data_IF_321280551910
#
_entry.id   IF_321280551910
#
_cell.length_a   1.000
_cell.length_b   1.000
_cell.length_c   1.000
_cell.angle_alpha   90.00
_cell.angle_beta   90.00
_cell.angle_gamma   90.00
#
_symmetry.space_group_name_H-M   'P 1'
#
loop_
_entity.id
_entity.type
_entity.pdbx_description
1 polymer ?
#
# COMPACT_ATOMS: atom_id res chain seq x y z
N UNK A 1 3.02 13.55 -13.91
CA UNK A 1 2.54 12.31 -14.19
C UNK A 1 2.04 11.61 -13.07
N UNK A 2 0.22 11.62 -13.21
CA UNK A 2 -0.60 10.85 -12.16
C UNK A 2 -0.13 9.27 -12.66
N UNK A 3 -0.05 8.14 -11.78
CA UNK A 3 0.35 7.00 -11.46
C UNK A 3 -1.78 6.56 -11.33
N UNK A 4 -1.61 5.75 -12.02
CA UNK A 4 -3.21 4.96 -12.00
C UNK A 4 -3.22 4.05 -10.41
N UNK A 5 -4.26 4.24 -9.45
CA UNK A 5 -4.15 3.60 -8.80
C UNK A 5 -5.50 1.94 -8.91
N UNK A 6 -4.89 0.50 -8.86
CA UNK A 6 -5.31 -0.42 -8.85
C UNK A 6 -4.83 -1.45 -7.61
N UNK A 7 -5.97 -2.11 -7.34
CA UNK A 7 -6.27 -3.19 -5.85
C UNK A 7 -5.96 -4.69 -6.23
N UNK A 8 -5.47 -5.52 -5.84
CA UNK A 8 -5.39 -6.54 -5.65
C UNK A 8 -6.88 -6.82 -5.09
N UNK A 9 -7.94 -8.13 -5.51
CA UNK A 9 -9.09 -8.40 -5.01
C UNK A 9 -8.99 -8.90 -3.85
N UNK A 10 -7.68 -9.14 -3.27
CA UNK A 10 -7.36 -9.12 -1.83
C UNK A 10 -7.56 -8.03 -1.00
N UNK A 11 -6.68 -7.35 -1.78
CA UNK A 11 -6.19 -5.77 -0.97
C UNK A 11 -7.45 -4.89 -0.89
N UNK A 12 -8.73 -5.47 -2.09
CA UNK A 12 -9.90 -4.35 -1.73
C UNK A 12 -10.65 -4.84 -0.71
N UNK A 13 -10.87 -6.20 -0.57
CA UNK A 13 -11.71 -6.96 0.19
C UNK A 13 -10.95 -6.07 1.50
N UNK A 14 -9.68 -5.92 1.77
CA UNK A 14 -8.97 -5.82 3.37
C UNK A 14 -9.30 -4.56 3.37
N UNK A 15 -9.05 -3.59 2.45
CA UNK A 15 -9.58 -1.87 2.20
C UNK A 15 -11.17 -1.87 2.52
N UNK A 16 -11.73 -2.39 1.91
CA UNK A 16 -13.24 -2.53 2.16
C UNK A 16 -13.39 -2.73 3.70
N UNK A 17 -12.34 -3.05 4.37
CA UNK A 17 -13.42 -3.59 5.68
C UNK A 17 -12.60 -2.57 6.61
N UNK A 18 -11.67 -1.55 6.42
CA UNK A 18 -11.32 -0.49 7.09
C UNK A 18 -12.42 0.37 7.61
N UNK A 19 -12.19 1.03 8.80
CA UNK A 19 -13.03 2.29 9.20
C UNK A 19 -12.84 3.83 7.96
N UNK A 20 -13.92 4.34 8.10
CA UNK A 20 -13.95 5.37 7.32
C UNK A 20 -12.83 6.84 7.69
N UNK A 21 -12.34 6.51 8.47
CA UNK A 21 -11.08 7.57 9.21
C UNK A 21 -10.05 6.96 8.83
N UNK A 22 -9.61 5.84 8.88
CA UNK A 22 -8.57 4.73 8.18
C UNK A 22 -8.20 4.95 6.88
N UNK A 23 -9.38 4.84 5.81
CA UNK A 23 -9.45 4.91 4.40
C UNK A 23 -9.08 6.74 3.93
N UNK A 24 -9.92 7.21 4.75
CA UNK A 24 -9.50 9.14 4.21
C UNK A 24 -7.88 9.24 4.79
N UNK A 25 -7.31 8.71 6.16
CA UNK A 25 -5.91 8.61 5.90
C UNK A 25 -4.95 8.58 4.63
N UNK A 26 -5.33 6.69 4.87
CA UNK A 26 -4.96 6.28 3.58
C UNK A 26 -4.95 6.85 2.39
N UNK A 27 -6.00 7.05 1.46
CA UNK A 27 -6.05 8.06 0.46
C UNK A 27 -5.31 9.58 0.31
N UNK A 28 -5.27 10.38 1.47
CA UNK A 28 -4.42 11.32 1.35
C UNK A 28 -3.32 10.68 1.15
N UNK A 29 -2.49 9.62 1.70
CA UNK A 29 -1.19 9.46 1.37
C UNK A 29 -1.41 8.81 -0.11
N UNK A 30 -2.09 8.22 -0.50
CA UNK A 30 -2.09 7.18 -1.80
C UNK A 30 -2.17 8.75 -2.79
N UNK A 31 -2.52 9.71 -2.83
CA UNK A 31 -2.84 11.10 -3.53
C UNK A 31 -1.14 11.31 -3.62
N UNK A 32 -0.86 11.46 -3.05
CA UNK A 32 0.77 11.66 -2.66
C UNK A 32 1.74 10.96 -3.30
N UNK A 33 1.14 9.74 -3.26
CA UNK A 33 2.36 8.08 -3.91
C UNK A 33 1.77 8.30 -5.54
N UNK A 34 0.54 9.01 -5.96
CA UNK A 34 0.48 8.65 -7.30
C UNK A 34 0.93 9.80 -8.23
N UNK A 35 1.96 10.78 -7.71
CA UNK A 35 2.32 11.71 -8.10
C UNK A 35 3.92 11.35 -8.02
N UNK A 36 4.09 10.71 -6.84
CA UNK A 36 5.36 9.99 -6.50
C UNK A 36 5.68 9.01 -5.79
N UNK A 37 5.52 7.76 -6.64
CA UNK A 37 5.32 6.65 -5.99
C UNK A 37 6.49 6.14 -4.90
N UNK A 38 7.41 6.34 -5.99
CA UNK A 38 9.30 5.82 -5.91
C UNK A 38 10.01 6.51 -4.51
N UNK A 39 9.05 6.40 -3.12
CA UNK A 39 10.09 6.92 -2.10
C UNK A 39 10.79 5.97 -1.02
N UNK A 40 11.88 6.80 -1.34
CA UNK A 40 13.10 5.62 -1.15
C UNK A 40 13.14 4.83 -0.04
N UNK A 41 12.93 5.64 1.05
CA UNK A 41 13.15 5.68 2.48
C UNK A 41 11.72 4.67 2.63
N UNK A 42 10.94 4.20 2.13
CA UNK A 42 9.33 3.24 2.65
C UNK A 42 9.60 2.35 1.53
N UNK A 43 10.93 2.20 0.68
CA UNK A 43 11.15 0.76 -0.08
C UNK A 43 10.85 -0.29 1.02
N UNK A 44 10.36 -1.25 0.81
CA UNK A 44 10.41 -2.68 1.37
C UNK A 44 11.73 -3.05 0.92
N UNK A 45 12.37 -3.85 2.00
CA UNK A 45 14.02 -4.33 1.69
C UNK A 45 13.21 -5.81 1.22
N UNK A 46 14.19 -6.35 0.41
CA UNK A 46 14.07 -7.74 -0.31
C UNK A 46 12.90 -7.85 -1.27
N UNK A 47 12.57 -6.99 -1.84
CA UNK A 47 10.99 -6.45 -3.01
C UNK A 47 11.45 -5.65 -3.64
N UNK A 48 11.46 -5.76 -4.98
CA UNK A 48 11.43 -4.71 -6.44
C UNK A 48 9.86 -4.12 -5.94
N UNK A 49 10.26 -2.72 -6.62
CA UNK A 49 9.46 -1.75 -6.76
C UNK A 49 8.35 -1.82 -5.93
N UNK A 50 8.03 -2.08 -4.65
CA UNK A 50 7.60 -2.47 -3.50
C UNK A 50 7.88 -1.50 -2.47
N UNK A 51 6.76 -0.60 -1.97
CA UNK A 51 6.61 0.59 -0.94
C UNK A 51 5.94 0.24 0.04
N UNK A 52 5.89 0.76 1.38
CA UNK A 52 5.18 0.40 2.61
C UNK A 52 4.23 2.18 2.92
N UNK A 53 3.06 2.16 3.56
CA UNK A 53 2.60 3.79 3.89
C UNK A 53 2.37 3.13 4.72
N UNK A 54 3.21 3.86 6.36
CA UNK A 54 2.28 3.73 7.61
C UNK A 54 1.80 4.63 8.21
N UNK A 55 0.66 4.31 8.68
CA UNK A 55 -0.33 5.06 9.10
C UNK A 55 0.05 4.83 10.85
N UNK A 56 0.87 5.42 11.85
CA UNK A 56 1.44 5.05 13.45
C UNK A 56 0.48 5.21 14.26
N UNK A 57 -0.33 6.42 13.97
CA UNK A 57 -1.48 6.63 14.99
C UNK A 57 -2.76 5.53 14.86
N UNK A 58 -2.75 5.26 13.72
CA UNK A 58 -4.23 4.54 13.37
C UNK A 58 -3.40 2.69 13.61
N UNK A 59 -2.28 2.67 13.63
CA UNK A 59 -1.63 1.60 13.70
C UNK A 59 -1.87 0.47 12.32
N UNK A 60 -1.90 0.82 11.59
CA UNK A 60 -2.23 0.53 9.61
C UNK A 60 -1.02 0.50 9.13
N UNK A 61 -0.96 -0.68 8.33
CA UNK A 61 0.49 -0.25 7.13
C UNK A 61 -0.62 -0.72 5.48
N UNK A 62 -0.09 -0.22 4.81
CA UNK A 62 -0.18 -0.18 3.53
C UNK A 62 0.60 -1.06 2.71
N UNK A 63 1.08 -2.13 1.54
CA UNK A 63 2.34 -2.31 0.78
C UNK A 63 1.75 -1.72 -0.44
N UNK A 64 2.30 -1.75 -1.39
CA UNK A 64 1.76 -1.49 -2.94
C UNK A 64 3.31 -1.54 -3.82
N UNK A 65 3.35 -1.90 -5.12
CA UNK A 65 3.95 -2.10 -5.60
C UNK A 65 3.96 -1.03 -7.21
N UNK A 66 4.65 -0.33 -7.77
CA UNK A 66 4.64 0.57 -8.43
C UNK A 66 5.44 -0.38 -9.97
N UNK A 67 4.57 -0.28 -11.08
CA UNK A 67 4.83 -0.85 -12.12
C UNK A 67 4.98 0.66 -13.09
N UNK A 68 6.46 0.90 -13.24
CA UNK A 68 6.58 1.87 -14.44
C UNK A 68 6.09 1.97 -15.78
N UNK A 69 6.32 0.73 -16.35
CA UNK A 69 5.89 0.35 -17.71
C UNK A 69 4.39 0.43 -18.09
N UNK A 70 3.85 0.17 -16.76
CA UNK A 70 1.95 0.25 -16.63
C UNK A 70 1.58 2.27 -16.06
N UNK A 71 2.11 2.98 -15.80
CA UNK A 71 2.39 4.00 -14.81
C UNK A 71 1.33 3.81 -13.90
N UNK A 72 1.44 2.43 -13.19
CA UNK A 72 0.75 1.77 -12.35
C UNK A 72 0.92 1.76 -10.41
N UNK A 73 0.04 1.97 -9.58
CA UNK A 73 0.76 1.82 -8.26
C UNK A 73 -0.27 0.74 -7.99
N UNK A 74 -0.24 -0.27 -7.41
CA UNK A 74 -0.98 -1.74 -7.14
C UNK A 74 -1.06 -1.63 -5.91
N UNK A 75 -1.91 -1.52 -5.40
CA UNK A 75 -1.96 -1.68 -3.77
C UNK A 75 -2.25 -3.53 -3.31
N UNK A 76 -1.30 -4.10 -2.91
CA UNK A 76 -0.73 -5.63 -2.17
C UNK A 76 -1.55 -5.65 -1.20
N UNK A 77 -1.33 -5.27 0.17
CA UNK A 77 -2.05 -5.27 1.20
C UNK A 77 -2.17 -3.92 2.27
N UNK A 78 -3.65 -4.96 2.69
CA UNK A 78 -3.80 -3.18 3.55
C UNK A 78 -4.26 -3.56 4.96
N UNK A 79 -3.45 -3.44 6.00
CA UNK A 79 -3.58 -4.02 7.56
C UNK A 79 -2.94 -3.50 8.54
N UNK A 80 -3.71 -3.97 10.18
CA UNK A 80 -3.08 -3.33 10.68
C UNK A 80 -1.58 -4.27 11.43
N UNK A 81 -0.63 -3.37 12.13
CA UNK A 81 0.36 -3.80 12.10
C UNK A 81 1.05 -5.35 13.02
N UNK A 82 -0.62 -5.60 13.95
CA UNK A 82 -0.81 -6.11 15.16
C UNK A 82 0.05 -7.47 14.01
N UNK A 83 1.28 -8.63 14.73
CA UNK A 83 1.44 -9.40 14.21
C UNK A 83 2.01 -9.78 12.95
N UNK A 84 2.79 -8.58 12.37
CA UNK A 84 3.16 -8.34 10.77
C UNK A 84 2.71 -8.75 10.48
N UNK A 85 1.19 -9.17 10.25
CA UNK A 85 0.19 -9.98 9.07
C UNK A 85 0.03 -9.03 8.09
N UNK A 86 0.60 -7.73 7.47
CA UNK A 86 1.03 -7.55 6.69
C UNK A 86 1.72 -7.68 5.59
N UNK A 87 2.94 -8.32 6.11
CA UNK A 87 3.92 -8.66 5.75
C UNK A 87 4.30 -10.03 5.44
N UNK A 88 3.35 -11.05 6.50
CA UNK A 88 3.07 -12.20 5.83
C UNK A 88 2.02 -12.56 4.73
N UNK A 89 1.07 -11.79 4.89
CA UNK A 89 0.06 -11.44 3.87
C UNK A 89 0.83 -11.45 2.05
N UNK A 90 1.75 -10.55 2.21
CA UNK A 90 2.71 -10.22 1.23
C UNK A 90 3.44 -11.01 0.36
N UNK A 91 4.23 -11.71 1.51
CA UNK A 91 4.89 -13.26 1.19
C UNK A 91 4.39 -13.59 0.32
N UNK A 92 2.93 -14.11 0.16
CA UNK A 92 1.97 -15.54 -0.38
C UNK A 92 1.58 -14.65 -1.55
N UNK A 93 1.86 -13.04 -1.74
CA UNK A 93 1.15 -12.83 -2.83
C UNK A 93 2.50 -12.24 -3.96
N UNK A 94 3.34 -12.51 -4.07
CA UNK A 94 4.83 -12.38 -4.75
C UNK A 94 5.40 -13.22 -4.73
#
# INVERSE_FOLDING_TARGET
MSYELEFLPSALKEWQKLDNSVKAQFKKKLAERLENPKVAKDKLRGYENIYKIKLKDAGYRLAYQVKDAQITIIVLVVGRRENDEAYELLKDRI
#
